data_IF_073855610112
#
_entry.id   IF_073855610112
#
_cell.length_a   1.000
_cell.length_b   1.000
_cell.length_c   1.000
_cell.angle_alpha   90.00
_cell.angle_beta   90.00
_cell.angle_gamma   90.00
#
_symmetry.space_group_name_H-M   'P 1'
#
loop_
_entity.id
_entity.type
_entity.pdbx_description
1 polymer ?
#
# COMPACT_ATOMS: atom_id res chain seq x y z
N UNK A 1 -43.59 23.75 -28.76
CA UNK A 1 -42.07 23.35 -29.58
C UNK A 1 -40.96 24.40 -28.79
N UNK A 2 -40.33 23.49 -27.95
CA UNK A 2 -38.75 24.22 -27.14
C UNK A 2 -38.09 22.70 -26.56
N UNK A 3 -36.89 22.48 -26.68
CA UNK A 3 -35.79 23.35 -26.08
C UNK A 3 -34.42 22.23 -27.25
N UNK A 4 -34.54 22.14 -28.47
CA UNK A 4 -33.24 21.76 -28.92
C UNK A 4 -31.56 22.19 -27.89
N UNK A 5 -31.80 23.30 -27.10
CA UNK A 5 -30.97 23.63 -26.47
C UNK A 5 -30.71 22.71 -25.15
N UNK A 6 -31.76 21.56 -24.48
CA UNK A 6 -31.93 21.18 -23.30
C UNK A 6 -31.19 19.89 -23.51
N UNK A 7 -31.18 19.30 -25.06
CA UNK A 7 -30.21 17.98 -24.84
C UNK A 7 -28.89 18.61 -25.63
N UNK A 8 -29.07 19.40 -26.15
CA UNK A 8 -26.93 19.80 -26.20
C UNK A 8 -26.51 20.08 -25.08
N UNK A 9 -27.71 20.97 -24.18
CA UNK A 9 -26.81 20.82 -22.10
C UNK A 9 -26.72 19.93 -21.47
N UNK A 10 -27.71 18.81 -21.56
CA UNK A 10 -26.89 17.92 -21.68
C UNK A 10 -26.22 16.95 -21.68
N UNK A 11 -25.94 16.71 -23.60
CA UNK A 11 -24.91 15.86 -23.99
C UNK A 11 -23.73 16.78 -23.05
N UNK A 12 -23.40 18.37 -23.23
CA UNK A 12 -22.71 18.94 -22.76
C UNK A 12 -21.95 18.68 -21.21
N UNK A 13 -22.98 18.64 -20.47
CA UNK A 13 -22.98 18.34 -19.24
C UNK A 13 -21.91 16.41 -18.87
N UNK A 14 -22.79 15.60 -19.83
CA UNK A 14 -22.23 14.30 -19.56
C UNK A 14 -20.71 14.26 -20.29
N UNK A 15 -20.22 15.02 -21.15
CA UNK A 15 -19.51 15.18 -21.63
C UNK A 15 -18.32 15.98 -20.43
N UNK A 16 -18.34 17.21 -19.75
CA UNK A 16 -17.77 17.57 -18.68
C UNK A 16 -17.52 16.47 -17.45
N UNK A 17 -18.73 15.75 -17.34
CA UNK A 17 -18.24 15.00 -16.03
C UNK A 17 -17.77 13.61 -16.51
N UNK A 18 -17.74 13.51 -17.52
CA UNK A 18 -16.32 12.22 -17.94
C UNK A 18 -15.26 12.94 -18.04
N UNK A 19 -15.23 13.70 -18.30
CA UNK A 19 -13.50 14.88 -17.87
C UNK A 19 -13.52 15.22 -16.96
N UNK A 20 -14.30 15.42 -16.31
CA UNK A 20 -14.24 15.73 -14.66
C UNK A 20 -13.49 14.05 -13.74
N UNK A 21 -14.55 13.19 -14.62
CA UNK A 21 -14.05 11.67 -14.02
C UNK A 21 -12.35 11.76 -13.63
N UNK A 22 -12.15 11.57 -15.72
CA UNK A 22 -10.56 11.43 -15.83
C UNK A 22 -9.61 12.22 -15.40
N UNK A 23 -9.69 13.57 -15.08
CA UNK A 23 -8.92 14.26 -14.49
C UNK A 23 -8.94 13.65 -12.70
N UNK A 24 -9.96 13.55 -12.18
CA UNK A 24 -10.10 12.97 -10.64
C UNK A 24 -9.38 11.75 -10.42
N UNK A 25 -9.57 10.57 -11.56
CA UNK A 25 -8.58 9.74 -12.11
C UNK A 25 -7.16 9.82 -11.98
N UNK A 26 -7.19 10.40 -13.21
CA UNK A 26 -5.59 11.07 -13.02
C UNK A 26 -4.91 11.30 -11.73
N UNK A 27 -5.36 12.49 -10.56
CA UNK A 27 -4.86 13.08 -9.67
C UNK A 27 -4.88 12.43 -8.36
N UNK A 28 -5.76 11.25 -9.23
CA UNK A 28 -5.34 10.12 -7.41
C UNK A 28 -4.81 9.09 -8.08
N UNK A 29 -3.98 8.73 -9.16
CA UNK A 29 -3.15 8.25 -9.62
C UNK A 29 -1.78 8.69 -9.28
N UNK A 30 -1.65 9.74 -9.74
CA UNK A 30 -0.26 10.66 -8.87
C UNK A 30 -0.16 11.26 -7.38
N UNK A 31 -0.98 10.78 -6.38
CA UNK A 31 -1.11 11.25 -5.42
C UNK A 31 -0.76 9.36 -4.66
N UNK A 32 -1.31 8.51 -5.38
CA UNK A 32 -0.70 7.22 -5.68
C UNK A 32 0.82 6.98 -5.64
N UNK A 33 1.27 7.75 -6.60
CA UNK A 33 2.52 8.13 -7.14
C UNK A 33 3.31 8.14 -6.00
N UNK A 34 3.15 9.72 -5.56
CA UNK A 34 3.94 10.75 -4.55
C UNK A 34 3.79 10.05 -3.42
N UNK A 35 2.69 9.23 -2.77
CA UNK A 35 2.50 8.57 -1.29
C UNK A 35 3.34 7.12 -1.30
N UNK A 36 3.38 6.61 -2.30
CA UNK A 36 4.55 5.43 -3.01
C UNK A 36 5.85 6.18 -2.67
N UNK A 37 6.26 6.72 -3.16
CA UNK A 37 7.64 7.51 -3.50
C UNK A 37 7.86 8.27 -1.76
N UNK A 38 7.34 9.00 -1.36
CA UNK A 38 7.34 9.15 -0.04
C UNK A 38 7.92 8.25 0.96
N UNK A 39 7.05 6.86 0.81
CA UNK A 39 7.16 5.77 1.86
C UNK A 39 8.13 4.72 1.28
N UNK A 40 9.06 4.74 -0.15
CA UNK A 40 10.01 4.34 -0.13
C UNK A 40 11.45 5.15 0.49
N UNK A 41 10.96 6.56 0.19
CA UNK A 41 11.95 7.38 0.66
C UNK A 41 12.73 7.61 2.18
N UNK A 42 11.58 7.39 2.73
CA UNK A 42 11.22 7.13 4.38
C UNK A 42 11.83 5.83 4.89
N UNK A 43 11.44 4.75 4.00
CA UNK A 43 12.23 3.37 4.52
C UNK A 43 13.68 3.38 3.86
N UNK A 44 13.99 3.90 2.54
CA UNK A 44 15.38 4.08 2.88
C UNK A 44 16.18 4.86 3.62
N UNK A 45 15.83 5.75 4.14
CA UNK A 45 16.54 6.89 5.10
C UNK A 45 16.37 5.96 6.47
N UNK A 46 15.46 5.27 6.93
CA UNK A 46 15.27 4.15 8.05
C UNK A 46 16.13 2.91 7.58
N UNK A 47 16.44 2.16 6.90
CA UNK A 47 17.34 1.61 6.27
C UNK A 47 18.80 2.08 6.99
N UNK A 48 19.13 2.92 6.10
CA UNK A 48 20.21 3.93 6.28
C UNK A 48 21.01 4.01 8.03
N UNK A 49 19.51 4.70 8.67
CA UNK A 49 20.06 4.44 10.72
C UNK A 49 19.93 3.23 11.07
N UNK A 50 19.64 2.20 10.09
CA UNK A 50 19.83 0.83 10.91
C UNK A 50 20.99 0.26 10.21
N UNK A 51 22.02 0.65 9.66
CA UNK A 51 23.24 0.33 8.92
C UNK A 51 22.56 -0.55 8.13
N UNK A 52 21.29 -0.44 7.47
CA UNK A 52 21.35 -1.67 6.58
C UNK A 52 20.59 -3.28 7.36
N UNK A 53 21.18 -3.24 8.52
CA UNK A 53 20.73 -4.34 9.27
C UNK A 53 19.00 -4.54 9.22
N UNK A 54 18.29 -4.74 8.34
CA UNK A 54 17.02 -5.06 7.84
C UNK A 54 17.00 -6.21 8.99
N UNK A 55 17.40 -7.17 9.21
CA UNK A 55 16.71 -7.99 10.91
C UNK A 55 16.34 -7.47 12.11
N UNK A 56 17.57 -6.37 12.00
CA UNK A 56 16.77 -5.34 13.35
C UNK A 56 16.06 -5.05 13.00
N UNK A 57 15.55 -3.78 12.16
CA UNK A 57 14.29 -3.72 11.76
C UNK A 57 13.03 -4.27 11.44
N UNK A 58 13.30 -5.41 11.30
CA UNK A 58 11.77 -6.56 11.78
C UNK A 58 11.69 -6.87 12.73
N UNK A 59 12.56 -6.67 13.58
CA UNK A 59 12.54 -7.28 15.40
C UNK A 59 11.62 -6.27 15.64
N UNK A 60 11.72 -4.72 15.43
CA UNK A 60 11.40 -3.83 16.04
C UNK A 60 9.94 -3.62 15.40
N UNK A 61 9.73 -3.97 14.09
CA UNK A 61 8.31 -3.68 13.58
C UNK A 61 7.66 -4.80 14.09
N UNK A 62 7.77 -6.02 14.45
CA UNK A 62 7.52 -7.43 15.32
C UNK A 62 6.78 -6.65 16.73
N UNK A 63 7.74 -6.38 17.05
CA UNK A 63 7.65 -5.84 18.73
C UNK A 63 6.33 -4.50 18.46
N UNK A 64 6.34 -3.71 17.41
CA UNK A 64 5.91 -2.61 17.33
C UNK A 64 4.14 -3.43 16.78
N UNK A 65 3.64 -4.54 16.67
CA UNK A 65 2.89 -5.24 15.91
C UNK A 65 2.38 -4.44 14.60
N UNK A 66 3.39 -4.35 13.72
CA UNK A 66 3.25 -3.46 12.50
C UNK A 66 3.98 -4.28 11.38
N UNK A 67 4.09 -5.87 11.79
CA UNK A 67 4.81 -6.75 10.81
C UNK A 67 3.65 -7.94 10.89
N UNK A 68 3.13 -8.68 9.76
CA UNK A 68 2.26 -10.04 9.75
C UNK A 68 3.06 -11.08 9.90
N UNK A 69 3.21 -12.13 10.04
CA UNK A 69 3.97 -13.09 10.27
C UNK A 69 4.35 -13.70 8.95
N UNK A 70 3.54 -13.73 7.84
CA UNK A 70 3.98 -13.89 6.70
C UNK A 70 4.97 -12.65 5.98
N UNK A 71 5.18 -11.92 6.25
CA UNK A 71 6.01 -10.96 5.99
C UNK A 71 7.39 -10.87 7.04
N UNK A 72 7.25 -11.88 7.73
CA UNK A 72 8.85 -11.86 8.72
C UNK A 72 10.12 -12.20 7.87
N UNK A 73 9.58 -13.12 7.27
CA UNK A 73 10.97 -13.82 6.03
C UNK A 73 11.74 -12.71 5.16
N UNK A 74 10.40 -11.16 4.89
CA UNK A 74 11.34 -10.43 4.24
C UNK A 74 12.58 -9.74 4.95
N UNK A 75 12.25 -9.60 6.00
CA UNK A 75 12.91 -8.79 6.77
C UNK A 75 14.05 -9.91 7.74
N UNK A 76 13.81 -11.11 7.94
CA UNK A 76 15.00 -12.53 7.76
C UNK A 76 14.79 -12.24 9.40
N UNK A 77 13.64 -12.38 9.98
CA UNK A 77 12.96 -12.70 11.34
C UNK A 77 12.46 -13.65 11.04
N UNK A 78 12.37 -15.13 12.16
CA UNK A 78 12.20 -16.31 12.09
C UNK A 78 10.82 -15.73 12.70
N UNK A 79 9.80 -16.80 12.35
CA UNK A 79 8.53 -17.10 12.84
C UNK A 79 8.27 -18.02 13.95
N UNK A 80 8.20 -17.61 15.58
CA UNK A 80 7.96 -18.64 15.75
C UNK A 80 6.63 -19.62 16.07
N UNK A 81 5.45 -19.13 15.08
CA UNK A 81 4.67 -19.60 14.35
C UNK A 81 4.79 -21.17 14.29
N UNK A 82 5.67 -21.52 13.77
CA UNK A 82 6.34 -22.38 12.60
C UNK A 82 6.89 -23.89 13.56
N UNK A 83 7.27 -23.38 14.96
CA UNK A 83 8.04 -24.08 15.53
C UNK A 83 7.39 -25.00 16.75
N UNK A 84 5.97 -24.82 16.80
CA UNK A 84 4.58 -24.58 17.45
C UNK A 84 3.71 -26.11 17.03
N UNK A 85 3.97 -26.38 15.57
CA UNK A 85 3.38 -27.98 14.90
C UNK A 85 4.40 -28.79 14.90
N UNK A 86 5.56 -28.64 14.74
CA UNK A 86 7.35 -29.43 14.87
C UNK A 86 6.89 -30.10 15.92
N UNK A 87 6.76 -29.57 17.02
CA UNK A 87 7.54 -30.14 18.88
C UNK A 87 5.42 -31.15 18.75
N UNK A 88 4.06 -31.14 18.23
CA UNK A 88 3.16 -31.49 18.44
C UNK A 88 3.31 -33.09 17.65
N UNK A 89 3.94 -33.31 16.40
CA UNK A 89 4.29 -34.39 15.59
C UNK A 89 5.28 -35.20 16.55
N UNK A 90 6.57 -34.59 17.23
CA UNK A 90 7.92 -35.73 17.55
C UNK A 90 6.84 -35.86 18.68
N UNK A 91 5.91 -35.69 19.58
CA UNK A 91 5.55 -36.62 20.44
C UNK A 91 4.46 -37.75 20.66
N UNK A 92 3.95 -38.32 19.16
CA UNK A 92 3.41 -39.81 18.76
C UNK A 92 4.48 -40.78 18.29
#
# INVERSE_FOLDING_TARGET
MSKPNLEKLLQQKAELDARIQQTRNREAAEERKRDTRRKILAGAYVSQLAENDLKKIGKELVAAGMLEPRDYALFGVENDSDNADTDRLALV
#
